data_IF_434306510382
#
_entry.id   IF_434306510382
#
_cell.length_a   1.000
_cell.length_b   1.000
_cell.length_c   1.000
_cell.angle_alpha   90.00
_cell.angle_beta   90.00
_cell.angle_gamma   90.00
#
_symmetry.space_group_name_H-M   'P 1'
#
loop_
_entity.id
_entity.type
_entity.pdbx_description
1 polymer ?
#
# COMPACT_ATOMS: atom_id res chain seq x y z
N UNK A 1 37.66 16.92 19.40
CA UNK A 1 36.60 17.55 19.39
C UNK A 1 36.00 16.05 18.50
N UNK A 2 34.61 15.60 19.66
CA UNK A 2 34.35 13.86 19.15
C UNK A 2 33.40 13.64 18.20
N UNK A 3 33.84 12.90 17.68
CA UNK A 3 33.24 11.76 15.90
C UNK A 3 31.85 11.51 16.82
N UNK A 4 30.69 12.03 16.23
CA UNK A 4 29.18 12.18 15.97
C UNK A 4 28.62 11.21 14.77
N UNK A 5 29.39 10.02 14.80
CA UNK A 5 28.99 8.66 13.58
C UNK A 5 29.02 7.03 14.28
N UNK A 6 28.86 7.06 16.06
CA UNK A 6 28.57 6.25 16.40
C UNK A 6 27.04 6.01 16.59
N UNK A 7 26.16 6.73 16.55
CA UNK A 7 24.94 6.70 17.34
C UNK A 7 24.01 6.08 15.91
N UNK A 8 24.02 5.30 15.22
CA UNK A 8 23.05 4.25 14.67
C UNK A 8 23.34 2.78 15.12
N UNK A 9 23.21 3.03 16.35
CA UNK A 9 22.40 1.92 17.83
C UNK A 9 21.00 1.91 17.08
N UNK A 10 20.30 1.11 16.01
CA UNK A 10 19.18 0.91 15.76
C UNK A 10 18.52 1.36 17.00
N UNK A 11 17.86 2.52 17.07
CA UNK A 11 16.77 2.85 18.36
C UNK A 11 16.05 1.93 18.35
N UNK A 12 15.55 1.52 19.47
CA UNK A 12 14.15 0.42 19.80
C UNK A 12 13.18 0.82 19.37
N UNK A 13 12.33 -0.23 19.03
CA UNK A 13 11.07 0.52 18.29
C UNK A 13 10.05 1.06 19.84
N UNK A 14 9.19 1.61 19.91
CA UNK A 14 8.49 2.33 20.75
C UNK A 14 7.24 3.01 19.98
N UNK A 15 6.28 3.12 21.01
CA UNK A 15 4.58 3.08 20.79
C UNK A 15 4.33 2.31 19.96
N UNK A 16 3.79 2.72 19.11
CA UNK A 16 2.91 2.18 17.94
C UNK A 16 3.77 0.94 17.27
N UNK A 17 5.15 1.27 17.19
CA UNK A 17 5.98 0.35 16.44
C UNK A 17 6.66 -0.81 17.69
N UNK A 18 6.55 -0.88 18.49
CA UNK A 18 6.60 -1.99 19.66
C UNK A 18 5.83 -2.36 19.91
N UNK A 19 4.17 -2.18 19.53
CA UNK A 19 3.17 -2.65 19.59
C UNK A 19 3.14 -4.43 19.02
N UNK A 20 2.59 -5.33 19.10
CA UNK A 20 2.25 -6.32 17.91
C UNK A 20 1.88 -6.36 17.10
N UNK A 21 1.50 -7.26 16.09
CA UNK A 21 0.98 -6.97 14.87
C UNK A 21 -0.85 -7.22 14.89
N UNK A 22 -0.99 -7.66 15.66
CA UNK A 22 -2.70 -7.60 15.77
C UNK A 22 -3.12 -6.88 16.86
N UNK A 23 -2.60 -5.93 17.86
CA UNK A 23 -2.76 -5.09 18.41
C UNK A 23 -2.47 -3.90 17.32
N UNK A 24 -1.49 -3.53 16.52
CA UNK A 24 -1.47 -2.12 15.75
C UNK A 24 -2.84 -2.77 14.75
N UNK A 25 -3.13 -3.83 14.44
CA UNK A 25 -3.93 -3.50 13.51
C UNK A 25 -5.57 -3.21 13.94
N UNK A 26 -6.02 -4.12 15.28
CA UNK A 26 -6.82 -3.58 16.14
C UNK A 26 -7.21 -2.04 16.28
N UNK A 27 -5.65 -1.35 16.88
CA UNK A 27 -5.67 0.27 16.85
C UNK A 27 -6.09 0.85 15.68
N UNK A 28 -5.68 0.56 14.24
CA UNK A 28 -6.02 1.09 12.94
C UNK A 28 -6.85 1.32 12.71
N UNK A 29 -7.51 -0.11 12.67
CA UNK A 29 -9.31 -0.39 12.22
C UNK A 29 -10.37 0.41 13.30
N UNK A 30 -9.87 0.52 14.56
CA UNK A 30 -10.74 1.28 15.15
C UNK A 30 -10.51 2.87 15.01
N UNK A 31 -8.99 3.32 14.68
CA UNK A 31 -9.21 4.96 13.76
C UNK A 31 -9.56 5.09 12.47
N UNK A 32 -9.58 4.11 11.78
CA UNK A 32 -10.60 3.85 10.66
C UNK A 32 -12.15 4.27 10.53
N UNK A 33 -12.75 3.52 11.67
CA UNK A 33 -13.88 3.23 11.87
C UNK A 33 -14.06 4.63 12.60
N UNK A 34 -13.27 5.22 13.46
CA UNK A 34 -13.79 6.48 14.13
C UNK A 34 -13.55 7.53 13.30
N UNK A 35 -13.05 7.81 11.73
CA UNK A 35 -12.61 8.52 10.92
C UNK A 35 -14.03 8.59 10.33
N UNK A 36 -14.52 7.49 9.77
CA UNK A 36 -15.62 7.43 9.14
C UNK A 36 -16.76 8.12 9.89
N UNK A 37 -17.02 7.21 11.07
CA UNK A 37 -18.23 7.76 12.03
C UNK A 37 -18.56 9.04 12.17
N UNK A 38 -17.21 9.57 12.63
CA UNK A 38 -17.27 11.48 12.44
C UNK A 38 -16.93 11.95 11.78
N UNK A 39 -17.66 11.43 10.18
CA UNK A 39 -17.50 12.16 9.38
C UNK A 39 -16.21 12.68 8.30
N UNK A 40 -15.01 12.24 9.47
CA UNK A 40 -13.27 13.01 9.20
C UNK A 40 -13.20 12.65 7.48
N UNK A 41 -13.83 11.21 7.42
CA UNK A 41 -12.82 10.32 6.39
C UNK A 41 -13.85 10.85 5.17
N UNK A 42 -13.20 10.35 4.01
CA UNK A 42 -14.40 10.76 2.40
C UNK A 42 -15.08 9.41 2.43
N UNK A 43 -16.45 9.68 2.15
CA UNK A 43 -17.34 8.80 1.61
C UNK A 43 -17.61 8.43 -0.28
N UNK A 44 -17.40 7.69 -0.33
CA UNK A 44 -17.52 7.26 -2.12
C UNK A 44 -18.66 7.12 -1.76
N UNK A 45 -19.55 7.80 -2.94
CA UNK A 45 -20.62 7.49 -3.39
C UNK A 45 -20.47 6.16 -4.38
N UNK A 46 -21.29 5.66 -4.91
CA UNK A 46 -20.79 4.18 -5.63
C UNK A 46 -20.91 4.62 -7.30
N UNK A 47 -21.36 5.65 -7.80
CA UNK A 47 -20.97 6.46 -8.92
C UNK A 47 -19.18 6.69 -8.89
N UNK A 48 -18.72 7.39 -7.80
CA UNK A 48 -17.41 7.67 -7.71
C UNK A 48 -16.52 5.88 -7.61
N UNK A 49 -16.89 5.36 -6.76
CA UNK A 49 -16.18 3.87 -6.83
C UNK A 49 -16.09 3.10 -7.67
N UNK A 50 -17.36 3.30 -8.56
CA UNK A 50 -17.09 2.35 -9.96
C UNK A 50 -16.85 3.21 -11.04
N UNK A 51 -16.27 4.82 -11.03
CA UNK A 51 -15.79 5.34 -11.90
C UNK A 51 -14.12 5.17 -11.60
N UNK A 52 -13.89 5.26 -10.45
CA UNK A 52 -12.22 4.70 -9.74
C UNK A 52 -11.90 3.27 -10.08
N UNK A 53 -12.97 2.09 -9.92
CA UNK A 53 -12.99 0.80 -10.49
C UNK A 53 -12.74 0.77 -11.83
N UNK A 54 -13.61 1.26 -12.77
CA UNK A 54 -13.09 1.09 -13.91
C UNK A 54 -11.88 1.27 -14.29
N UNK A 55 -11.31 2.96 -14.23
CA UNK A 55 -10.25 2.74 -14.26
C UNK A 55 -9.01 2.69 -13.52
N UNK A 56 -8.84 1.86 -12.46
CA UNK A 56 -8.15 0.38 -12.10
C UNK A 56 -8.20 -0.50 -13.08
N UNK A 57 -9.40 -1.45 -13.44
CA UNK A 57 -9.29 -2.13 -14.53
C UNK A 57 -8.38 -2.22 -15.35
N UNK A 58 -9.12 -1.08 -16.63
CA UNK A 58 -8.56 -0.69 -17.82
C UNK A 58 -6.83 -0.21 -17.25
N UNK A 59 -5.88 0.07 -16.73
CA UNK A 59 -4.93 0.52 -16.35
C UNK A 59 -4.26 -1.27 -16.15
N UNK A 60 -4.92 -2.24 -15.20
CA UNK A 60 -4.34 -3.55 -15.17
C UNK A 60 -4.61 -4.01 -16.46
N UNK A 61 -5.81 -3.80 -17.52
CA UNK A 61 -5.51 -4.71 -18.87
C UNK A 61 -4.56 -4.57 -19.15
N UNK A 62 -4.34 -2.73 -19.67
CA UNK A 62 -2.95 -2.28 -20.52
C UNK A 62 -1.84 -2.82 -19.71
N UNK A 63 -1.46 -2.93 -18.57
CA UNK A 63 -0.13 -3.49 -18.34
C UNK A 63 -0.29 -5.11 -18.67
N UNK A 64 -1.13 -5.51 -18.35
CA UNK A 64 -1.07 -7.19 -18.61
C UNK A 64 -0.90 -7.82 -20.04
N UNK A 65 -1.40 -6.78 -20.85
CA UNK A 65 -1.28 -6.76 -22.23
C UNK A 65 0.29 -6.27 -22.64
N UNK A 66 0.92 -5.63 -21.76
CA UNK A 66 2.25 -4.94 -22.23
C UNK A 66 3.09 -6.25 -21.43
N UNK A 67 2.92 -7.06 -20.53
CA UNK A 67 3.49 -7.88 -19.98
C UNK A 67 3.29 -9.18 -20.49
N UNK A 68 2.09 -9.76 -21.51
CA UNK A 68 2.07 -11.06 -22.17
C UNK A 68 2.42 -10.61 -23.26
N UNK A 69 2.78 -9.17 -24.34
CA UNK A 69 3.89 -9.12 -25.12
C UNK A 69 4.88 -9.41 -24.85
N UNK A 70 5.49 -8.94 -23.87
CA UNK A 70 6.95 -9.28 -23.71
C UNK A 70 7.37 -10.65 -23.34
N UNK A 71 6.49 -11.34 -22.68
CA UNK A 71 6.92 -12.59 -22.23
C UNK A 71 6.56 -13.46 -23.70
N UNK A 72 5.61 -13.12 -24.33
CA UNK A 72 5.68 -14.30 -25.58
C UNK A 72 6.89 -13.73 -26.43
N UNK A 73 7.70 -12.47 -26.23
CA UNK A 73 9.35 -12.46 -27.09
C UNK A 73 10.40 -13.40 -26.53
N UNK A 74 10.25 -13.17 -25.40
CA UNK A 74 11.76 -14.04 -24.67
C UNK A 74 11.36 -15.79 -25.00
N UNK A 75 10.83 -16.30 -25.20
CA UNK A 75 9.96 -17.68 -25.42
C UNK A 75 10.52 -18.18 -27.03
N UNK A 76 10.99 -17.17 -27.96
CA UNK A 76 11.05 -16.98 -29.49
C UNK A 76 12.71 -17.63 -29.43
N UNK A 77 13.74 -17.45 -28.87
CA UNK A 77 14.91 -17.15 -28.80
C UNK A 77 15.89 -18.54 -28.48
N UNK A 78 15.40 -19.56 -27.99
CA UNK A 78 16.29 -20.79 -27.73
C UNK A 78 15.34 -21.74 -28.40
N UNK A 79 15.00 -21.81 -30.22
CA UNK A 79 14.77 -22.81 -30.68
C UNK A 79 15.79 -22.82 -32.04
#
# INVERSE_FOLDING_TARGET
MTDNQDQKDKRKPRGFAAMGPEFQREIAAQGGRAAHRLGKAHRFTSQEARAAATKRHAARNAQRAGESAAATAEQGEDR
#
